data_IF_935969886694
#
_entry.id   IF_935969886694
#
_cell.length_a   1.000
_cell.length_b   1.000
_cell.length_c   1.000
_cell.angle_alpha   90.00
_cell.angle_beta   90.00
_cell.angle_gamma   90.00
#
_symmetry.space_group_name_H-M   'P 1'
#
loop_
_entity.id
_entity.type
_entity.pdbx_description
1 polymer ?
#
# COMPACT_ATOMS: atom_id res chain seq x y z
N UNK A 1 -30.58 3.83 2.26
CA UNK A 1 -29.74 3.23 3.39
C UNK A 1 -28.42 4.20 3.69
N UNK A 2 -28.54 5.43 4.16
CA UNK A 2 -27.18 6.11 4.71
C UNK A 2 -26.73 4.89 5.63
N UNK A 3 -25.75 4.39 5.38
CA UNK A 3 -24.70 3.76 6.19
C UNK A 3 -23.85 5.25 6.67
N UNK A 4 -23.86 4.87 8.70
CA UNK A 4 -22.83 5.98 8.99
C UNK A 4 -21.84 5.65 8.33
N UNK A 5 -21.01 6.89 8.00
CA UNK A 5 -19.80 6.85 7.37
C UNK A 5 -18.90 6.46 8.45
N UNK A 6 -18.16 4.78 8.40
CA UNK A 6 -17.79 4.27 9.65
C UNK A 6 -16.62 4.71 9.43
N UNK A 7 -16.15 5.55 11.28
CA UNK A 7 -15.37 6.45 11.17
C UNK A 7 -13.83 5.93 10.66
N UNK A 8 -13.49 5.95 9.53
CA UNK A 8 -12.17 5.76 9.20
C UNK A 8 -11.19 6.69 9.45
N UNK A 9 -11.49 7.42 9.94
CA UNK A 9 -10.36 8.02 10.85
C UNK A 9 -9.37 7.38 12.13
N UNK A 10 -10.02 6.00 12.43
CA UNK A 10 -9.51 5.38 13.29
C UNK A 10 -8.09 4.15 13.21
N UNK A 11 -8.09 4.12 11.69
CA UNK A 11 -6.88 3.59 11.72
C UNK A 11 -6.24 3.82 11.42
N UNK A 12 -4.92 3.13 12.21
CA UNK A 12 -3.62 3.66 11.82
C UNK A 12 -2.88 3.09 10.66
N UNK A 13 -1.74 3.80 10.44
CA UNK A 13 -1.42 3.63 9.10
C UNK A 13 0.42 3.05 10.11
N UNK A 14 0.74 4.00 10.90
CA UNK A 14 1.95 3.74 12.18
C UNK A 14 1.56 4.00 13.34
N UNK A 15 2.62 3.51 14.22
CA UNK A 15 2.55 3.64 15.67
C UNK A 15 2.63 5.17 16.26
N UNK A 16 2.99 5.99 15.00
CA UNK A 16 3.38 7.81 15.48
C UNK A 16 1.67 8.43 15.93
N UNK A 17 0.52 7.78 15.13
CA UNK A 17 -0.75 8.09 14.97
C UNK A 17 -1.12 8.62 13.83
N UNK A 18 -0.26 8.50 13.12
CA UNK A 18 -0.74 8.86 11.26
C UNK A 18 -1.56 7.92 10.97
N UNK A 19 -2.59 8.06 10.81
CA UNK A 19 -3.79 7.22 10.18
C UNK A 19 -3.85 7.13 8.57
N UNK A 20 -4.59 6.06 8.37
CA UNK A 20 -4.49 5.66 7.15
C UNK A 20 -4.66 5.90 6.22
N UNK A 21 -5.60 7.05 6.08
CA UNK A 21 -6.25 8.00 5.09
C UNK A 21 -5.14 9.05 5.21
N UNK A 22 -4.65 9.59 6.33
CA UNK A 22 -3.18 10.55 5.96
C UNK A 22 -2.13 10.26 5.37
N UNK A 23 -2.00 8.84 5.68
CA UNK A 23 -0.91 8.26 5.18
C UNK A 23 -1.19 8.02 3.27
N UNK A 24 -1.85 7.32 2.91
CA UNK A 24 -2.83 7.42 1.93
C UNK A 24 -2.81 8.76 1.06
N UNK A 25 -3.09 9.44 1.28
CA UNK A 25 -2.97 11.16 1.17
C UNK A 25 -1.34 11.44 0.81
N UNK A 26 -0.41 11.33 1.69
CA UNK A 26 0.91 11.67 1.64
C UNK A 26 1.34 10.64 0.21
N UNK A 27 0.95 9.45 0.11
CA UNK A 27 1.52 8.44 -1.17
C UNK A 27 1.01 8.83 -2.35
N UNK A 28 -0.47 9.31 -2.06
CA UNK A 28 -1.02 9.83 -3.56
C UNK A 28 -0.49 11.16 -4.18
N UNK A 29 0.05 11.99 -3.13
CA UNK A 29 0.55 13.63 -3.83
C UNK A 29 2.29 13.31 -4.07
N UNK A 30 2.97 12.11 -3.61
CA UNK A 30 4.20 11.67 -3.54
C UNK A 30 4.16 11.08 -5.07
N UNK A 31 3.40 10.33 -5.29
CA UNK A 31 2.71 9.81 -6.56
C UNK A 31 2.79 10.48 -7.67
N UNK A 32 2.01 11.55 -7.57
CA UNK A 32 1.55 12.79 -8.36
C UNK A 32 3.03 13.58 -8.70
N UNK A 33 3.95 14.09 -7.65
CA UNK A 33 4.63 14.62 -7.74
C UNK A 33 6.12 13.96 -8.84
N UNK A 34 5.71 13.23 -8.35
CA UNK A 34 7.22 11.84 -8.74
C UNK A 34 6.58 11.16 -10.30
N UNK A 35 5.36 11.19 -10.84
CA UNK A 35 4.69 10.94 -12.51
C UNK A 35 5.11 12.53 -12.83
N UNK A 36 4.64 13.47 -12.41
CA UNK A 36 5.11 14.84 -12.88
C UNK A 36 6.37 15.06 -13.23
N UNK A 37 7.15 14.45 -12.54
CA UNK A 37 8.92 14.90 -12.91
C UNK A 37 9.43 14.10 -13.83
N UNK A 38 8.54 13.20 -13.82
CA UNK A 38 9.28 12.52 -15.21
C UNK A 38 9.17 12.96 -16.57
N UNK A 39 10.45 12.40 -16.91
CA UNK A 39 10.88 12.71 -18.69
C UNK A 39 10.20 12.03 -19.66
N UNK A 40 8.88 11.73 -19.51
CA UNK A 40 7.92 10.79 -20.42
C UNK A 40 6.65 11.31 -21.11
N UNK A 41 6.23 11.08 -21.77
CA UNK A 41 5.24 11.96 -22.41
C UNK A 41 3.86 11.80 -21.79
N UNK A 42 2.76 12.97 -22.11
CA UNK A 42 1.56 13.20 -21.69
C UNK A 42 0.83 11.79 -21.42
N UNK A 43 0.89 11.17 -22.94
CA UNK A 43 0.32 10.05 -22.95
C UNK A 43 0.81 8.86 -22.19
N UNK A 44 2.06 8.53 -21.77
CA UNK A 44 2.23 7.57 -20.63
C UNK A 44 1.98 7.88 -19.29
N UNK A 45 2.00 9.31 -18.94
CA UNK A 45 1.69 9.98 -17.46
C UNK A 45 0.11 9.27 -17.53
N UNK A 46 -0.26 10.21 -18.67
CA UNK A 46 -2.28 9.47 -18.67
C UNK A 46 -2.13 7.68 -18.29
N UNK A 47 -1.49 6.83 -19.21
CA UNK A 47 -1.89 5.86 -18.78
C UNK A 47 -1.41 5.21 -17.51
N UNK A 48 -0.67 5.59 -16.71
CA UNK A 48 0.43 5.35 -15.48
C UNK A 48 -0.44 6.00 -14.26
N UNK A 49 -1.02 7.14 -14.63
CA UNK A 49 -1.89 7.12 -13.47
C UNK A 49 -2.76 6.72 -12.53
N UNK A 50 -3.82 6.24 -13.40
CA UNK A 50 -5.00 4.97 -12.62
C UNK A 50 -4.51 4.18 -11.91
N UNK A 51 -3.14 3.46 -12.50
CA UNK A 51 -2.56 2.46 -11.55
C UNK A 51 -1.92 2.31 -10.81
N UNK A 52 -1.10 4.03 -10.32
CA UNK A 52 -0.75 4.39 -9.26
C UNK A 52 -1.51 4.91 -8.77
N UNK A 53 -2.31 5.41 -8.75
CA UNK A 53 -3.24 5.88 -7.97
C UNK A 53 -3.98 4.60 -7.01
N UNK A 54 -4.17 3.54 -7.55
CA UNK A 54 -5.06 2.29 -7.15
C UNK A 54 -4.31 1.80 -6.12
N UNK A 55 -2.47 1.45 -6.66
CA UNK A 55 -1.88 0.91 -5.71
C UNK A 55 -1.83 2.14 -4.48
N UNK A 56 -1.71 3.35 -4.80
CA UNK A 56 -1.38 3.89 -3.72
C UNK A 56 -2.50 3.71 -2.40
N UNK A 57 -3.66 4.27 -3.21
CA UNK A 57 -4.80 3.31 -2.21
C UNK A 57 -5.07 2.33 -1.38
N UNK A 58 -4.66 1.41 -2.25
CA UNK A 58 -4.76 -0.24 -1.64
C UNK A 58 -3.43 -0.62 -0.67
N UNK A 59 -2.30 0.05 -1.33
CA UNK A 59 -1.18 -0.98 -0.50
C UNK A 59 -1.27 -1.37 0.91
N UNK A 60 -1.51 -0.39 1.74
CA UNK A 60 -1.86 -0.56 3.19
C UNK A 60 -3.53 -1.15 3.50
N UNK A 61 -4.24 -1.69 2.45
CA UNK A 61 -5.77 -1.65 2.90
C UNK A 61 -5.57 -2.99 4.09
N UNK A 62 -4.65 -3.81 4.35
CA UNK A 62 -4.37 -4.71 4.73
C UNK A 62 -3.97 -4.49 6.38
N UNK A 63 -3.75 -3.66 6.53
CA UNK A 63 -3.66 -2.10 7.71
C UNK A 63 -4.83 -2.20 8.83
N UNK A 64 -5.90 -2.52 8.16
CA UNK A 64 -7.52 -2.70 9.08
C UNK A 64 -7.70 -3.94 9.70
N UNK A 65 -6.31 -4.63 9.13
CA UNK A 65 -7.00 -6.17 10.37
C UNK A 65 -6.62 -5.76 11.55
N UNK A 66 -7.88 -6.32 12.52
CA UNK A 66 -7.94 -5.71 14.33
C UNK A 66 -6.15 -6.38 14.85
N UNK A 67 -5.31 -7.32 14.41
CA UNK A 67 -4.29 -7.65 15.08
C UNK A 67 -3.20 -6.74 14.73
N UNK A 68 -3.46 -6.43 13.11
CA UNK A 68 -2.28 -5.40 12.64
C UNK A 68 -2.62 -4.02 13.55
N UNK A 69 -3.58 -3.43 13.97
CA UNK A 69 -4.12 -2.53 14.96
C UNK A 69 -3.48 -2.66 16.39
N UNK A 70 -3.99 -3.31 16.76
CA UNK A 70 -3.62 -3.92 18.10
C UNK A 70 -1.74 -3.54 18.12
N UNK A 71 -0.85 -4.05 17.30
CA UNK A 71 0.67 -4.32 16.83
C UNK A 71 0.31 -2.47 17.11
N UNK A 72 -0.05 -2.06 16.20
CA UNK A 72 0.24 -0.50 15.86
C UNK A 72 0.22 0.61 17.64
N UNK A 73 -0.86 0.05 18.35
CA UNK A 73 -1.12 0.39 19.38
C UNK A 73 -0.42 0.48 19.96
N UNK A 74 0.15 -0.83 20.59
CA UNK A 74 0.84 -1.70 21.33
C UNK A 74 0.52 -2.38 22.61
N UNK A 75 -0.51 -2.63 21.92
CA UNK A 75 -1.56 -3.67 22.64
C UNK A 75 -1.35 -5.43 22.54
N UNK A 76 -0.86 -5.39 21.00
CA UNK A 76 -0.30 -6.66 20.52
C UNK A 76 0.97 -7.19 20.61
N UNK A 77 1.35 -8.63 20.42
CA UNK A 77 2.62 -9.05 20.06
C UNK A 77 2.55 -8.93 18.39
N UNK A 78 4.24 -8.91 18.36
CA UNK A 78 3.99 -8.92 16.79
C UNK A 78 3.47 -10.22 15.94
N UNK A 79 2.58 -10.25 15.09
CA UNK A 79 1.39 -11.13 14.63
C UNK A 79 2.24 -11.17 13.22
N UNK A 80 2.63 -12.48 12.72
CA UNK A 80 3.71 -12.78 11.55
C UNK A 80 2.84 -12.54 9.95
N UNK A 81 1.91 -11.61 10.34
CA UNK A 81 1.35 -11.53 8.95
C UNK A 81 1.49 -10.35 8.52
N UNK A 82 1.70 -9.84 7.07
CA UNK A 82 2.44 -9.35 5.86
C UNK A 82 1.23 -8.22 5.65
N UNK A 83 0.87 -7.53 6.58
CA UNK A 83 -0.66 -6.58 5.74
C UNK A 83 -0.52 -6.14 4.04
N UNK A 84 0.87 -6.07 3.14
CA UNK A 84 0.86 -6.08 2.42
C UNK A 84 -0.13 -7.73 1.13
N UNK A 85 0.25 -8.64 1.92
CA UNK A 85 -0.20 -9.97 1.64
C UNK A 85 -1.89 -10.06 1.68
N UNK A 86 -2.29 -9.03 2.40
CA UNK A 86 -4.00 -9.36 2.75
C UNK A 86 -4.64 -7.65 1.90
N UNK A 87 -3.82 -6.87 1.95
CA UNK A 87 -3.81 -5.89 1.11
C UNK A 87 -3.90 -6.46 -0.95
N UNK A 88 -3.25 -7.18 -1.03
CA UNK A 88 -3.23 -8.20 -2.06
C UNK A 88 -4.01 -8.84 -2.50
N UNK A 89 -4.41 -10.09 -1.13
CA UNK A 89 -5.98 -10.74 -1.14
C UNK A 89 -7.47 -10.06 -1.46
N UNK A 90 -7.31 -9.50 -0.51
CA UNK A 90 -8.48 -8.07 -0.58
C UNK A 90 -8.64 -7.63 -2.05
N UNK A 91 -8.02 -7.17 -2.15
CA UNK A 91 -8.24 -6.39 -3.65
C UNK A 91 -8.52 -7.71 -5.16
N UNK A 92 -7.53 -8.49 -4.65
CA UNK A 92 -7.57 -9.71 -5.74
C UNK A 92 -9.09 -10.44 -5.59
N UNK A 93 -9.94 -10.32 -4.83
CA UNK A 93 -10.98 -11.34 -4.44
C UNK A 93 -12.00 -10.18 -4.64
N UNK A 94 -12.23 -8.73 -4.61
CA UNK A 94 -13.03 -8.12 -4.19
C UNK A 94 -13.06 -6.89 -5.23
N UNK A 95 -11.94 -6.54 -6.12
CA UNK A 95 -11.48 -5.61 -7.13
C UNK A 95 -11.83 -5.67 -8.66
N UNK A 96 -11.62 -5.30 -9.10
CA UNK A 96 -11.31 -5.28 -10.38
C UNK A 96 -9.74 -4.76 -10.41
N UNK A 97 -8.55 -5.31 -10.35
CA UNK A 97 -7.17 -5.15 -10.44
C UNK A 97 -6.73 -6.42 -11.67
N UNK A 98 -5.54 -5.26 -12.02
CA UNK A 98 -4.87 -6.28 -12.65
C UNK A 98 -3.83 -6.75 -12.18
N UNK A 99 -2.87 -7.97 -12.69
CA UNK A 99 -1.96 -8.86 -12.02
C UNK A 99 -0.58 -7.78 -11.47
N UNK A 100 -0.26 -6.75 -12.67
CA UNK A 100 0.81 -5.98 -12.02
C UNK A 100 0.70 -5.09 -10.84
N UNK A 101 -0.89 -4.74 -10.85
CA UNK A 101 -1.33 -3.93 -9.42
C UNK A 101 -1.26 -4.58 -8.43
N UNK A 102 -1.50 -6.26 -8.21
CA UNK A 102 -2.30 -6.72 -7.14
C UNK A 102 -0.61 -7.61 -6.61
N UNK A 103 0.33 -7.59 -8.21
CA UNK A 103 2.11 -7.94 -7.43
C UNK A 103 2.88 -6.52 -6.90
N UNK A 104 2.32 -5.85 -7.60
CA UNK A 104 3.00 -4.22 -6.92
C UNK A 104 2.61 -4.32 -5.31
N UNK A 105 1.44 -4.27 -4.42
CA UNK A 105 0.60 -4.30 -3.61
C UNK A 105 1.50 -5.55 -2.63
N UNK A 106 1.54 -6.83 -3.17
CA UNK A 106 2.13 -7.71 -2.31
C UNK A 106 3.62 -7.42 -2.30
N UNK A 107 4.34 -6.47 -2.89
CA UNK A 107 5.91 -6.69 -2.71
C UNK A 107 5.96 -5.06 -2.00
N UNK A 108 5.10 -4.10 -1.80
CA UNK A 108 5.49 -2.87 -1.59
C UNK A 108 6.61 -2.75 -0.03
N UNK A 109 6.60 -3.64 0.51
CA UNK A 109 7.50 -3.50 1.59
C UNK A 109 8.75 -4.94 2.02
N UNK A 110 8.72 -5.98 0.94
CA UNK A 110 9.29 -6.67 1.09
C UNK A 110 9.75 -7.59 -1.02
N UNK A 111 10.99 -6.64 -1.05
CA UNK A 111 10.87 -7.24 -2.83
C UNK A 111 11.49 -8.84 -3.03
N UNK A 112 10.59 -8.60 -4.48
CA UNK A 112 11.03 -10.55 -5.12
C UNK A 112 12.00 -11.34 -3.95
N UNK A 113 13.62 -10.43 -4.31
CA UNK A 113 14.63 -10.53 -4.15
C UNK A 113 15.38 -10.32 -2.69
N UNK A 114 15.35 -11.41 -1.91
CA UNK A 114 16.62 -11.07 -0.59
C UNK A 114 17.99 -11.19 -1.14
N UNK A 115 18.56 -9.70 -0.68
CA UNK A 115 20.00 -9.71 -0.83
C UNK A 115 20.51 -10.42 0.34
N UNK A 116 20.56 -11.59 0.86
CA UNK A 116 20.86 -11.81 1.92
C UNK A 116 21.66 -13.31 1.82
N UNK A 117 21.89 -14.02 0.74
CA UNK A 117 22.28 -15.00 0.06
C UNK A 117 23.39 -15.00 -0.90
N UNK A 118 23.49 -13.61 -1.56
CA UNK A 118 24.59 -13.22 -2.95
C UNK A 118 25.64 -12.12 -2.62
N UNK A 119 26.53 -12.10 -1.63
CA UNK A 119 27.51 -11.17 -1.54
C UNK A 119 28.54 -11.05 -2.89
N UNK A 120 27.82 -11.90 -4.40
CA UNK A 120 28.67 -11.16 -5.56
C UNK A 120 27.64 -11.32 -6.67
N UNK A 121 27.47 -10.84 -6.79
CA UNK A 121 27.12 -10.13 -8.84
C UNK A 121 27.99 -8.62 -9.22
N UNK A 122 28.82 -8.33 -9.89
CA UNK A 122 29.85 -7.17 -10.03
C UNK A 122 28.48 -6.36 -10.95
N UNK A 123 28.55 -5.05 -10.66
CA UNK A 123 28.42 -3.87 -12.20
C UNK A 123 29.66 -3.15 -11.97
#
# INVERSE_FOLDING_TARGET
MTGSNPNIGKFLAKSDGTTLIKHTEFVLLASQNILSALAISGEEKALLWPKLRFCAIFHDLGKVYPDFQKVLLGEGKTFGFRHELFSAWLISMYLESSDEEVFAIATHHKGIWNEREDNRIPF
#
